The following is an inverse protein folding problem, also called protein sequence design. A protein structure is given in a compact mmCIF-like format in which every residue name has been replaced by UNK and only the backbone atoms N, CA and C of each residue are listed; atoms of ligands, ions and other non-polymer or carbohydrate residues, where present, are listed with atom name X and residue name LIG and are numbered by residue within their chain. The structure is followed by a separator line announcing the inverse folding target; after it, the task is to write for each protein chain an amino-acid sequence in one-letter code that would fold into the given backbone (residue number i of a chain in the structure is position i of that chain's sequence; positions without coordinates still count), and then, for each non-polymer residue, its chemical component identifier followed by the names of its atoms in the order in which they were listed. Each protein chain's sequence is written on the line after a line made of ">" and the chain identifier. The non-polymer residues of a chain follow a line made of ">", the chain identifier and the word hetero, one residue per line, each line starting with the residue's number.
data_IF_178095405152
#
_entry.id   IF_178095405152
#
_cell.length_a   1.000
_cell.length_b   1.000
_cell.length_c   1.000
_cell.angle_alpha   90.00
_cell.angle_beta   90.00
_cell.angle_gamma   90.00
#
_symmetry.space_group_name_H-M   'P 1'
#
loop_
_entity.id
_entity.type
_entity.pdbx_description
1 polymer ?
#
# COMPACT_ATOMS: atom_id res chain seq x y z
N UNK A 1 9.13 -22.51 -5.64
CA UNK A 1 7.74 -22.85 -5.68
C UNK A 1 7.02 -21.68 -5.76
N UNK A 2 6.85 -20.50 -6.23
CA UNK A 2 6.13 -19.25 -5.98
C UNK A 2 6.31 -18.55 -7.20
N UNK A 3 7.32 -18.50 -8.15
CA UNK A 3 7.97 -17.44 -8.79
C UNK A 3 6.60 -17.13 -9.55
N UNK A 4 5.91 -17.68 -9.92
CA UNK A 4 4.69 -17.09 -10.90
C UNK A 4 3.60 -16.17 -10.05
N UNK A 5 3.71 -16.64 -8.68
CA UNK A 5 2.10 -15.90 -8.25
C UNK A 5 2.44 -14.36 -7.79
N UNK A 6 3.93 -13.99 -7.85
CA UNK A 6 4.46 -12.25 -7.83
C UNK A 6 3.92 -11.65 -9.03
N UNK A 7 4.27 -12.49 -10.28
CA UNK A 7 4.08 -12.11 -11.32
C UNK A 7 2.64 -11.10 -12.09
N UNK A 8 1.36 -12.01 -11.32
CA UNK A 8 0.09 -11.83 -11.66
C UNK A 8 -0.25 -10.41 -10.62
N UNK A 9 0.56 -9.90 -10.04
CA UNK A 9 -0.30 -9.04 -9.16
C UNK A 9 0.25 -7.59 -9.75
N UNK A 10 -1.59 -7.05 -9.42
CA UNK A 10 -1.53 -5.53 -10.15
C UNK A 10 -0.34 -4.73 -10.02
N UNK A 11 0.66 -4.87 -8.74
CA UNK A 11 1.20 -3.97 -9.03
C UNK A 11 2.86 -4.45 -10.00
N UNK A 12 2.91 -5.30 -10.04
CA UNK A 12 3.91 -5.72 -11.27
C UNK A 12 3.39 -5.83 -12.33
N UNK A 13 1.84 -5.80 -12.64
CA UNK A 13 1.00 -5.92 -14.09
C UNK A 13 1.43 -4.08 -14.69
N UNK A 14 1.95 -4.89 -16.37
CA UNK A 14 2.33 -3.50 -17.07
C UNK A 14 1.17 -3.10 -17.95
N UNK A 15 0.87 -2.17 -18.53
CA UNK A 15 -0.08 -1.68 -19.38
C UNK A 15 -1.71 -2.23 -19.50
N UNK A 16 -1.61 -2.93 -20.56
CA UNK A 16 -3.40 -3.57 -20.97
C UNK A 16 -3.54 -4.86 -19.35
N UNK A 17 -2.83 -5.34 -19.34
CA UNK A 17 -2.86 -6.30 -17.74
C UNK A 17 -3.06 -5.62 -16.79
N UNK A 18 -2.57 -4.53 -16.15
CA UNK A 18 -2.52 -3.76 -15.34
C UNK A 18 -3.86 -2.61 -15.70
N UNK A 19 -4.55 -2.55 -16.48
CA UNK A 19 -5.73 -2.02 -17.10
C UNK A 19 -6.91 -3.04 -17.01
N UNK A 20 -6.90 -3.93 -16.98
CA UNK A 20 -7.89 -5.12 -17.30
C UNK A 20 -8.16 -5.84 -15.26
N UNK A 21 -6.62 -5.67 -14.68
CA UNK A 21 -6.62 -5.90 -13.12
C UNK A 21 -7.37 -4.90 -12.43
N UNK A 22 -7.09 -3.53 -12.52
CA UNK A 22 -7.42 -2.86 -12.22
C UNK A 22 -8.76 -2.48 -12.60
N UNK A 23 -9.43 -2.72 -13.91
CA UNK A 23 -10.96 -2.41 -13.58
C UNK A 23 -11.77 -3.46 -12.81
N UNK A 24 -11.60 -4.63 -12.74
CA UNK A 24 -12.01 -6.02 -12.04
C UNK A 24 -11.58 -5.52 -10.13
N UNK A 25 -10.96 -4.32 -9.84
CA UNK A 25 -10.50 -4.08 -8.74
C UNK A 25 -11.29 -3.38 -8.02
N UNK A 26 -11.33 -2.13 -9.16
CA UNK A 26 -11.89 -0.58 -8.97
C UNK A 26 -13.03 -0.71 -8.40
N UNK A 27 -14.02 -1.42 -8.57
CA UNK A 27 -15.49 -1.42 -8.26
C UNK A 27 -15.55 -1.50 -6.56
N UNK A 28 -14.42 -2.27 -5.61
CA UNK A 28 -14.60 -3.02 -4.46
C UNK A 28 -14.49 -1.48 -3.64
N UNK A 29 -13.54 -0.30 -4.36
CA UNK A 29 -13.34 0.76 -3.23
C UNK A 29 -14.43 1.97 -3.58
N UNK A 30 -15.33 1.68 -4.38
CA UNK A 30 -16.82 2.10 -4.48
C UNK A 30 -16.80 2.86 -3.52
N UNK A 31 -17.48 4.47 -3.12
CA UNK A 31 -18.17 5.00 -2.17
C UNK A 31 -19.17 4.69 -1.24
N UNK A 32 -19.65 3.70 -2.12
CA UNK A 32 -20.66 3.02 -1.03
C UNK A 32 -20.20 1.57 -0.07
N UNK A 33 -19.39 1.00 -0.95
CA UNK A 33 -18.30 0.01 0.01
C UNK A 33 -17.64 0.21 0.64
N UNK A 34 -16.75 1.74 0.45
CA UNK A 34 -16.52 1.91 1.23
C UNK A 34 -16.91 2.75 2.80
N UNK A 35 -18.32 3.38 2.43
CA UNK A 35 -19.22 3.27 3.52
C UNK A 35 -19.12 2.34 4.34
N UNK A 36 -19.45 0.86 3.72
CA UNK A 36 -19.60 -0.29 4.58
C UNK A 36 -18.53 -0.68 5.09
N UNK A 37 -17.24 -0.42 4.91
CA UNK A 37 -16.10 -0.64 5.69
C UNK A 37 -15.82 -0.39 6.60
N UNK A 38 -16.37 1.26 6.39
CA UNK A 38 -16.29 2.27 7.86
C UNK A 38 -16.75 1.35 9.07
N UNK A 39 -17.75 0.97 9.03
CA UNK A 39 -17.97 0.65 10.32
C UNK A 39 -16.74 -0.72 11.37
N UNK A 40 -16.21 -1.47 10.09
CA UNK A 40 -15.36 -2.34 10.38
C UNK A 40 -13.90 -1.66 11.05
N UNK A 41 -13.63 -0.26 10.12
CA UNK A 41 -12.49 0.48 10.18
C UNK A 41 -13.06 1.04 11.22
N UNK A 42 -14.14 1.80 12.07
CA UNK A 42 -14.43 2.17 13.33
C UNK A 42 -14.01 1.36 14.50
N UNK A 43 -14.56 -0.30 14.34
CA UNK A 43 -14.37 -1.30 15.43
C UNK A 43 -12.69 -0.99 15.81
N UNK A 44 -12.06 -1.35 14.33
CA UNK A 44 -10.80 -1.27 15.14
C UNK A 44 -10.10 -0.33 15.74
N UNK A 45 -10.39 0.95 15.38
CA UNK A 45 -10.03 2.25 16.07
C UNK A 45 -10.55 2.14 17.34
N UNK A 46 -11.72 1.85 17.98
CA UNK A 46 -11.89 1.70 19.30
C UNK A 46 -11.10 0.84 19.90
N UNK A 47 -10.66 -0.51 19.40
CA UNK A 47 -9.59 -1.17 20.44
C UNK A 47 -8.28 -0.70 20.31
N UNK A 48 -8.36 -0.20 19.24
CA UNK A 48 -6.70 0.97 19.47
C UNK A 48 -6.83 1.64 20.24
N UNK A 49 -7.74 2.60 20.41
CA UNK A 49 -8.09 3.84 21.57
C UNK A 49 -8.11 2.89 23.13
N UNK A 50 -8.76 1.65 23.56
CA UNK A 50 -9.02 0.82 24.99
C UNK A 50 -7.17 0.53 24.64
N UNK A 51 -6.09 0.43 24.06
CA UNK A 51 -5.17 0.04 24.21
C UNK A 51 -4.12 1.22 24.54
N UNK A 52 -4.45 2.52 23.58
CA UNK A 52 -4.09 3.62 23.96
C UNK A 52 -4.29 4.56 25.73
N UNK A 53 -5.75 4.22 26.07
CA UNK A 53 -6.07 4.30 27.65
C UNK A 53 -5.79 3.69 28.56
N UNK A 54 -4.49 2.28 28.40
CA UNK A 54 -4.13 1.14 29.07
C UNK A 54 -2.55 2.01 29.71
N UNK A 55 -2.15 2.21 28.06
CA UNK A 55 -0.80 2.82 28.06
C UNK A 55 -0.71 4.35 28.84
N UNK A 56 -2.03 5.20 28.69
CA UNK A 56 -1.98 6.43 29.50
C UNK A 56 -2.02 6.24 31.10
N UNK A 57 -3.32 5.28 31.43
CA UNK A 57 -3.25 5.11 32.92
C UNK A 57 -2.13 4.27 33.75
N UNK A 58 -1.21 3.47 32.61
CA UNK A 58 0.21 3.42 33.56
C UNK A 58 1.22 3.92 33.25
N UNK A 59 1.37 4.83 32.72
CA UNK A 59 2.09 6.36 32.04
C UNK A 59 3.76 5.28 31.26
N UNK A 60 3.00 4.72 30.18
CA UNK A 60 4.30 4.22 29.78
C UNK A 60 4.20 4.45 28.25
N UNK A 61 5.42 4.37 27.74
CA UNK A 61 5.55 5.01 26.00
C UNK A 61 5.43 3.69 25.61
N UNK A 62 4.94 4.08 24.09
CA UNK A 62 4.10 3.20 23.64
C UNK A 62 5.16 3.04 22.33
N UNK A 63 5.18 2.09 21.36
CA UNK A 63 5.66 1.81 19.69
C UNK A 63 4.83 2.49 19.18
N UNK A 64 4.58 3.64 18.52
CA UNK A 64 3.84 4.12 17.58
C UNK A 64 3.45 3.29 15.93
N UNK A 65 5.04 2.65 15.47
CA UNK A 65 5.06 1.95 14.45
C UNK A 65 3.78 1.11 14.42
N UNK A 66 4.52 0.18 15.33
CA UNK A 66 4.07 -1.24 16.06
C UNK A 66 2.19 -1.20 16.07
N UNK A 67 1.94 -0.10 17.16
CA UNK A 67 0.49 -0.07 17.23
C UNK A 67 -0.09 0.18 15.95
N UNK A 68 0.19 1.46 14.78
CA UNK A 68 -0.55 1.81 13.69
C UNK A 68 -0.10 0.23 12.73
N UNK A 69 0.68 -0.10 12.62
CA UNK A 69 1.25 -1.56 12.56
C UNK A 69 0.19 -2.37 11.76
N UNK A 70 -0.28 -3.11 13.60
CA UNK A 70 -1.02 -3.59 14.17
C UNK A 70 -2.26 -3.19 13.87
N UNK A 71 -3.10 -2.16 13.56
CA UNK A 71 -4.50 -1.68 12.91
C UNK A 71 -4.27 -1.94 11.96
N UNK A 72 -3.25 -1.18 10.96
CA UNK A 72 -3.88 -1.70 9.17
C UNK A 72 -3.59 -3.18 9.02
N UNK A 73 -2.69 -4.12 9.39
CA UNK A 73 -3.33 -5.29 9.12
C UNK A 73 -5.10 -6.09 9.85
N UNK A 74 -5.52 -5.47 10.88
CA UNK A 74 -6.48 -5.40 11.60
C UNK A 74 -7.73 -5.29 10.64
N UNK A 75 -7.74 -3.77 10.27
CA UNK A 75 -8.53 -3.30 9.17
C UNK A 75 -8.35 -4.49 7.59
N UNK A 76 -6.90 -4.74 7.32
CA UNK A 76 -7.30 -5.39 6.29
C UNK A 76 -8.30 -6.92 6.43
N UNK A 77 -7.59 -7.54 7.41
CA UNK A 77 -8.34 -8.49 7.60
C UNK A 77 -9.95 -8.72 8.01
N UNK A 78 -9.85 -7.39 8.82
CA UNK A 78 -11.58 -7.23 8.91
C UNK A 78 -12.97 -7.60 7.47
N UNK A 79 -11.80 -6.23 6.23
CA UNK A 79 -12.91 -5.71 5.25
C UNK A 79 -11.98 -6.26 4.10
N UNK A 80 -10.98 -6.86 3.86
CA UNK A 80 -10.89 -8.00 2.94
C UNK A 80 -11.03 -9.52 3.17
N UNK A 81 -10.57 -9.70 4.48
CA UNK A 81 -10.63 -11.54 4.63
C UNK A 81 -11.55 -11.56 5.85
N UNK A 82 -12.63 -10.96 6.24
CA UNK A 82 -13.83 -10.84 6.90
C UNK A 82 -13.14 -11.84 8.29
N UNK A 83 -12.28 -11.27 9.05
CA UNK A 83 -11.35 -12.08 9.69
C UNK A 83 -11.13 -11.35 10.66
N UNK A 84 -11.39 -11.57 12.12
CA UNK A 84 -10.92 -10.51 13.46
C UNK A 84 -9.70 -11.24 13.84
N UNK A 85 -8.61 -10.51 14.04
CA UNK A 85 -7.78 -10.50 14.91
C UNK A 85 -7.55 -10.53 16.51
N UNK A 86 -7.60 -11.22 16.94
CA UNK A 86 -8.02 -11.00 18.58
C UNK A 86 -6.63 -10.13 18.89
N UNK A 87 -6.99 -9.27 19.78
CA UNK A 87 -5.20 -8.35 20.45
C UNK A 87 -4.19 -8.49 21.30
N UNK A 88 -4.97 -9.89 21.83
CA UNK A 88 -4.14 -10.71 23.11
C UNK A 88 -3.44 -11.37 21.86
N UNK A 89 -3.64 -12.05 21.23
CA UNK A 89 -2.82 -12.91 20.23
C UNK A 89 -1.71 -12.15 19.18
N UNK A 90 -1.86 -11.07 19.04
CA UNK A 90 -1.36 -10.17 17.70
C UNK A 90 0.19 -10.39 17.29
N UNK A 91 0.97 -10.80 18.43
CA UNK A 91 2.09 -11.07 18.49
C UNK A 91 2.75 -12.34 17.60
N UNK A 92 1.52 -13.39 18.12
CA UNK A 92 1.82 -14.42 17.59
C UNK A 92 1.04 -15.08 16.21
N UNK A 93 0.18 -14.21 15.52
CA UNK A 93 -0.96 -14.34 14.98
C UNK A 93 0.35 -14.82 13.53
N UNK A 94 -0.22 -15.93 13.22
CA UNK A 94 0.25 -15.71 11.94
C UNK A 94 0.04 -15.27 10.47
N UNK A 95 -1.23 -14.54 10.93
CA UNK A 95 -1.86 -13.57 9.65
C UNK A 95 -0.69 -12.32 9.89
N UNK A 96 -0.20 -12.28 10.67
CA UNK A 96 -0.26 -10.64 11.78
C UNK A 96 1.92 -11.07 10.56
N UNK A 97 2.15 -12.28 10.93
CA UNK A 97 3.61 -12.17 10.68
C UNK A 97 3.76 -12.57 9.31
N UNK A 98 3.40 -12.93 8.36
CA UNK A 98 3.12 -13.27 6.81
C UNK A 98 2.32 -11.48 6.02
N UNK A 99 1.77 -10.80 6.71
CA UNK A 99 1.44 -9.23 6.33
C UNK A 99 2.81 -8.58 6.53
N UNK A 100 3.31 -8.84 7.76
CA UNK A 100 4.19 -7.90 8.05
C UNK A 100 5.72 -8.09 7.33
N UNK A 101 5.97 -9.35 6.52
CA UNK A 101 6.61 -9.40 5.65
C UNK A 101 6.58 -8.90 4.51
N UNK A 102 5.23 -9.39 3.78
CA UNK A 102 4.98 -8.56 3.03
C UNK A 102 4.56 -7.10 2.68
N UNK A 103 4.51 -6.24 3.78
CA UNK A 103 4.06 -5.38 3.90
C UNK A 103 6.18 -4.46 3.59
N UNK A 104 7.00 -4.74 4.07
CA UNK A 104 8.30 -4.53 4.06
C UNK A 104 8.84 -4.52 2.49
N UNK A 105 7.86 -5.02 1.60
CA UNK A 105 8.22 -5.43 0.27
C UNK A 105 7.73 -4.34 -0.39
N UNK A 106 6.25 -3.66 -0.45
CA UNK A 106 5.78 -2.78 -0.80
C UNK A 106 6.00 -1.30 -0.91
N UNK A 107 7.13 -0.59 -0.86
CA UNK A 107 7.30 0.84 -0.22
C UNK A 107 8.54 1.03 -0.96
N UNK A 108 9.78 -0.02 -1.21
CA UNK A 108 10.55 0.56 -2.16
C UNK A 108 10.32 0.18 -3.60
N UNK A 109 9.28 -0.47 -4.13
CA UNK A 109 9.15 -0.39 -5.63
C UNK A 109 8.43 0.27 -5.86
N UNK A 110 7.46 0.67 -5.42
CA UNK A 110 6.34 2.13 -6.37
C UNK A 110 7.74 3.54 -5.86
N UNK A 111 8.38 3.38 -5.22
CA UNK A 111 9.62 4.29 -5.55
C UNK A 111 10.35 4.48 -6.64
N UNK A 112 11.27 3.09 -6.62
CA UNK A 112 11.78 2.72 -8.19
C UNK A 112 11.18 2.89 -10.02
N UNK A 113 9.86 2.76 -8.97
CA UNK A 113 9.05 2.84 -10.53
C UNK A 113 8.93 4.28 -10.92
N UNK A 114 9.06 5.36 -10.31
CA UNK A 114 8.98 6.16 -10.62
C UNK A 114 10.40 7.30 -11.08
N UNK A 115 11.27 6.42 -10.78
CA UNK A 115 12.73 6.86 -11.08
C UNK A 115 12.97 6.38 -12.31
N UNK A 116 12.35 5.51 -12.97
CA UNK A 116 12.63 5.20 -14.84
C UNK A 116 11.79 6.06 -15.26
N UNK A 117 10.08 6.53 -15.01
CA UNK A 117 9.59 7.44 -15.61
C UNK A 117 10.58 9.21 -15.75
N UNK A 118 11.50 8.95 -14.51
CA UNK A 118 11.54 10.39 -14.86
C UNK A 118 12.82 10.96 -15.17
N UNK A 119 13.76 9.60 -15.51
CA UNK A 119 14.55 9.40 -16.73
C UNK A 119 14.41 9.46 -18.53
N UNK A 120 13.58 9.43 -18.44
CA UNK A 120 12.90 8.69 -20.31
C UNK A 120 12.57 9.97 -20.46
N UNK A 121 11.76 10.96 -19.37
CA UNK A 121 11.07 11.99 -19.38
C UNK A 121 12.15 13.65 -20.01
N UNK A 122 13.25 13.26 -19.07
CA UNK A 122 14.74 13.70 -19.15
C UNK A 122 15.24 13.83 -20.43
N UNK A 123 15.23 12.47 -21.38
CA UNK A 123 16.49 12.41 -22.06
C UNK A 123 15.17 12.95 -23.60
N UNK A 124 13.85 12.72 -24.00
CA UNK A 124 13.20 13.15 -25.02
C UNK A 124 13.06 14.44 -24.50
N UNK A 125 13.03 15.37 -23.68
CA UNK A 125 13.37 16.74 -23.36
C UNK A 125 14.95 17.16 -23.47
N UNK A 126 15.73 16.29 -23.57
CA UNK A 126 16.73 17.15 -24.11
C UNK A 126 17.34 16.63 -26.02
N UNK A 127 16.67 16.04 -26.30
CA UNK A 127 16.71 15.82 -28.28
C UNK A 127 15.89 16.42 -28.35
N UNK A 128 14.60 17.19 -27.90
CA UNK A 128 13.65 18.34 -28.67
C UNK A 128 14.83 19.65 -28.14
N UNK A 129 14.89 19.77 -27.48
CA UNK A 129 16.11 21.01 -27.44
C UNK A 129 17.22 21.17 -28.28
N UNK A 130 18.00 20.15 -28.38
CA UNK A 130 19.27 19.92 -29.43
C UNK A 130 18.48 20.21 -30.78
N UNK A 131 17.19 19.70 -30.86
CA UNK A 131 16.79 20.31 -32.46
C UNK A 131 16.61 21.36 -32.57
N UNK A 132 15.83 22.26 -31.65
CA UNK A 132 15.92 23.46 -31.89
C UNK A 132 17.35 24.99 -32.15
N UNK A 133 17.48 24.10 -31.32
CA UNK A 133 19.30 24.60 -31.16
C UNK A 133 19.62 24.49 -32.76
N UNK A 134 20.22 23.53 -33.35
CA UNK A 134 20.45 22.88 -34.62
C UNK A 134 19.72 23.83 -35.75
N UNK A 135 18.66 23.92 -35.19
CA UNK A 135 17.86 24.73 -36.59
C UNK A 135 17.81 26.63 -36.52
N UNK A 136 18.70 26.77 -35.34
CA UNK A 136 18.68 27.97 -35.07
C UNK A 136 20.08 28.63 -35.73
N UNK A 137 20.91 27.46 -35.45
CA UNK A 137 21.92 27.51 -36.42
C UNK A 137 22.66 28.23 -37.69
N UNK A 138 20.98 27.74 -38.24
CA UNK A 138 21.08 27.14 -39.99
C UNK A 138 20.35 28.59 -40.33
N UNK A 139 20.04 29.77 -39.81
CA UNK A 139 19.00 30.83 -40.20
C UNK A 139 20.36 32.01 -40.11
#
# INVERSE_FOLDING_TARGET
>A
MNDGILEHLMVHALNDEWKKLRTKVSPTFSSVKMKQMLLLIEDCAKEVTKAFEEYAVNSESFNADKIFGLYTIDVIARTAFATRIDYESKENNPFVKHVNGLMQLQFPLLLLLNDEESKQLDTEKKESIFDIESNAANV
#
